data_IF_423901237653
#
_entry.id   IF_423901237653
#
_cell.length_a   1.000
_cell.length_b   1.000
_cell.length_c   1.000
_cell.angle_alpha   90.00
_cell.angle_beta   90.00
_cell.angle_gamma   90.00
#
_symmetry.space_group_name_H-M   'P 1'
#
loop_
_entity.id
_entity.type
_entity.pdbx_description
1 polymer ?
#
# COMPACT_ATOMS: atom_id res chain seq x y z
N UNK A 1 -0.49 5.64 7.50
CA UNK A 1 0.51 3.77 6.91
C UNK A 1 -0.18 3.29 6.23
N UNK A 2 0.58 2.51 5.46
CA UNK A 2 -0.58 1.38 4.42
C UNK A 2 0.20 0.22 5.05
N UNK A 3 -0.93 -0.49 5.22
CA UNK A 3 -1.33 -1.45 5.69
C UNK A 3 -1.44 -2.79 4.28
N UNK A 4 -1.05 -4.14 4.17
CA UNK A 4 -1.43 -5.32 3.25
C UNK A 4 -1.84 -5.99 4.32
N UNK A 5 -2.92 -6.66 4.11
CA UNK A 5 -3.55 -7.65 4.77
C UNK A 5 -4.31 -8.76 3.56
N UNK A 6 -4.46 -10.11 3.82
CA UNK A 6 -4.82 -11.17 2.86
C UNK A 6 -6.15 -11.41 3.84
N UNK A 7 -7.03 -11.98 2.47
CA UNK A 7 -7.93 -12.41 3.35
C UNK A 7 -7.91 -13.79 3.77
N UNK A 8 -6.85 -14.69 3.61
CA UNK A 8 -6.63 -16.22 4.42
C UNK A 8 -5.37 -15.91 4.96
N UNK A 9 -5.66 -15.68 6.26
CA UNK A 9 -4.25 -16.14 6.81
C UNK A 9 -4.07 -17.20 7.54
N UNK A 10 -2.70 -17.75 7.95
CA UNK A 10 -2.32 -18.68 8.73
C UNK A 10 -1.42 -18.33 9.50
N UNK A 11 -2.15 -18.16 10.37
CA UNK A 11 -1.26 -17.07 12.04
C UNK A 11 -0.91 -18.70 12.69
N UNK A 12 0.94 -18.39 13.47
CA UNK A 12 1.22 -19.19 14.29
C UNK A 12 1.87 -20.28 13.19
N UNK A 13 1.77 -20.23 11.86
CA UNK A 13 2.63 -20.83 11.35
C UNK A 13 4.04 -21.05 10.86
N UNK A 14 4.40 -19.36 10.94
CA UNK A 14 5.82 -19.39 10.53
C UNK A 14 6.45 -20.05 11.36
N UNK A 15 7.33 -20.64 11.23
CA UNK A 15 8.34 -20.63 12.51
C UNK A 15 9.57 -20.21 12.69
N UNK A 16 10.18 -19.51 11.83
CA UNK A 16 11.85 -19.11 12.31
C UNK A 16 11.53 -17.64 12.26
N UNK A 17 11.30 -16.94 11.42
CA UNK A 17 11.74 -15.53 11.15
C UNK A 17 10.27 -15.11 11.08
N UNK A 18 8.98 -15.12 11.96
CA UNK A 18 7.80 -14.35 11.33
C UNK A 18 7.80 -13.21 12.77
N UNK A 19 8.83 -13.65 13.51
CA UNK A 19 8.60 -12.05 14.53
C UNK A 19 9.34 -11.00 13.92
N UNK A 20 9.96 -11.56 12.61
CA UNK A 20 11.15 -9.87 12.70
C UNK A 20 10.17 -9.18 11.58
N UNK A 21 10.55 -7.96 12.41
CA UNK A 21 9.85 -6.71 11.67
C UNK A 21 11.34 -6.02 11.06
N UNK A 22 10.86 -5.69 9.90
CA UNK A 22 12.56 -4.84 9.22
C UNK A 22 11.85 -3.39 9.38
N UNK A 23 13.04 -3.01 9.68
CA UNK A 23 12.97 -1.37 10.03
C UNK A 23 14.03 -0.29 9.55
N UNK A 24 13.85 0.65 8.74
CA UNK A 24 15.00 1.54 8.51
C UNK A 24 14.45 3.04 8.95
N UNK A 25 15.45 3.76 8.80
CA UNK A 25 15.84 4.92 10.28
C UNK A 25 15.77 4.78 10.81
N UNK A 26 15.74 6.34 11.93
CA UNK A 26 16.38 6.18 13.31
C UNK A 26 15.84 7.34 13.89
N UNK A 27 16.55 7.76 14.97
CA UNK A 27 16.47 9.03 15.62
C UNK A 27 17.88 9.90 14.63
N UNK A 28 17.09 11.21 14.27
CA UNK A 28 17.93 11.96 13.32
C UNK A 28 18.08 11.03 12.35
N UNK A 29 17.61 10.30 11.87
CA UNK A 29 18.25 9.84 10.65
C UNK A 29 17.01 10.50 9.36
N UNK A 30 17.42 10.70 8.17
CA UNK A 30 16.81 11.22 6.93
C UNK A 30 16.66 10.30 5.50
N UNK A 31 15.47 9.69 5.46
CA UNK A 31 15.30 8.54 4.58
C UNK A 31 15.19 9.50 3.22
N UNK A 32 15.95 8.74 2.34
CA UNK A 32 15.80 9.60 0.92
C UNK A 32 14.68 8.72 0.60
N UNK A 33 13.62 9.52 -0.34
CA UNK A 33 12.39 9.02 -1.24
C UNK A 33 12.92 7.27 -1.92
N UNK A 34 14.31 7.48 -2.60
CA UNK A 34 14.64 5.74 -3.05
C UNK A 34 14.79 4.94 -2.61
N UNK A 35 15.56 5.52 -1.27
CA UNK A 35 15.67 4.55 -0.11
C UNK A 35 14.56 3.73 0.65
N UNK A 36 13.59 4.45 0.84
CA UNK A 36 11.85 3.88 1.22
C UNK A 36 11.16 2.87 -0.21
N UNK A 37 11.18 3.55 -1.34
CA UNK A 37 10.96 2.99 -2.30
C UNK A 37 11.30 1.73 -2.65
N UNK A 38 13.08 1.51 -2.19
CA UNK A 38 13.76 0.02 -2.20
C UNK A 38 12.87 -1.37 -1.90
N UNK A 39 13.03 -0.04 0.05
CA UNK A 39 12.65 -0.75 1.07
C UNK A 39 11.40 -1.62 1.35
N UNK A 40 10.52 -0.72 0.68
CA UNK A 40 8.83 -0.98 0.88
C UNK A 40 8.87 -2.16 -0.58
N UNK A 41 9.32 -1.89 -2.06
CA UNK A 41 9.23 -2.77 -2.58
C UNK A 41 9.76 -3.87 -2.33
N UNK A 42 10.95 -4.50 -1.89
CA UNK A 42 11.86 -5.38 -1.39
C UNK A 42 10.92 -5.76 -0.11
N UNK A 43 10.54 -5.22 1.01
CA UNK A 43 9.30 -6.21 1.75
C UNK A 43 8.63 -7.28 0.88
N UNK A 44 7.95 -6.46 0.35
CA UNK A 44 6.69 -7.15 -0.35
C UNK A 44 7.30 -7.77 -1.27
N UNK A 45 8.37 -7.74 -2.30
CA UNK A 45 8.84 -9.01 -3.14
C UNK A 45 8.66 -10.26 -2.31
N UNK A 46 9.74 -10.11 -1.10
CA UNK A 46 9.72 -11.31 0.12
C UNK A 46 8.82 -11.79 0.42
N UNK A 47 7.35 -11.42 0.71
CA UNK A 47 6.48 -11.95 1.49
C UNK A 47 6.09 -12.86 0.79
N UNK A 48 5.07 -14.08 0.84
CA UNK A 48 4.45 -14.91 0.19
C UNK A 48 3.16 -14.80 -0.15
N UNK A 49 3.33 -13.40 -1.08
CA UNK A 49 1.84 -12.95 -1.82
C UNK A 49 1.61 -13.24 -2.83
N UNK A 50 1.97 -14.07 -3.48
CA UNK A 50 2.04 -14.68 -5.17
C UNK A 50 0.60 -15.28 -4.98
N UNK A 51 -0.25 -14.99 -6.19
CA UNK A 51 -1.79 -14.99 -6.25
C UNK A 51 -3.08 -15.25 -5.29
N UNK A 52 -2.33 -14.68 -4.32
CA UNK A 52 -3.44 -13.76 -3.29
C UNK A 52 -3.83 -12.53 -3.42
N UNK A 53 -5.28 -12.75 -2.79
CA UNK A 53 -6.33 -11.16 -2.90
C UNK A 53 -5.92 -10.33 -2.06
N UNK A 54 -5.15 -9.43 -2.31
CA UNK A 54 -5.04 -8.41 -1.02
C UNK A 54 -5.73 -7.02 -0.95
N UNK A 55 -5.43 -6.45 0.15
CA UNK A 55 -6.29 -5.26 0.32
C UNK A 55 -5.42 -4.01 1.10
N UNK A 56 -4.86 -3.32 0.88
CA UNK A 56 -4.04 -2.22 1.39
C UNK A 56 -4.90 -1.29 1.64
N UNK A 57 -4.78 -1.13 3.08
CA UNK A 57 -5.38 0.50 3.47
C UNK A 57 -4.49 1.33 4.15
N UNK A 58 -5.18 2.40 3.16
CA UNK A 58 -3.82 3.70 3.37
C UNK A 58 -5.14 4.65 3.77
N UNK A 59 -4.33 5.49 4.27
CA UNK A 59 -4.84 6.59 5.27
C UNK A 59 -5.30 7.39 4.46
N UNK A 60 -6.12 8.67 4.65
CA UNK A 60 -6.84 9.67 3.71
C UNK A 60 -5.83 11.15 3.96
N UNK A 61 -6.33 11.86 3.24
CA UNK A 61 -5.25 13.43 3.31
C UNK A 61 -5.64 13.82 4.81
N UNK A 62 -5.91 13.68 6.01
CA UNK A 62 -5.67 14.42 6.88
C UNK A 62 -4.16 14.00 7.37
N UNK A 63 -3.60 12.73 7.35
CA UNK A 63 -2.38 11.86 7.29
C UNK A 63 -1.39 12.73 6.78
N UNK A 64 -0.24 12.88 7.25
CA UNK A 64 0.85 12.64 6.40
C UNK A 64 1.82 11.36 6.09
N UNK A 65 1.60 11.33 5.26
CA UNK A 65 2.21 9.95 4.27
C UNK A 65 2.39 10.12 2.95
N UNK A 66 3.65 9.64 2.10
CA UNK A 66 4.20 9.81 1.07
C UNK A 66 3.72 8.65 0.21
N UNK A 67 1.96 8.70 0.13
CA UNK A 67 1.10 7.84 -0.46
C UNK A 67 1.33 7.61 -2.09
N UNK A 68 2.02 8.38 -2.90
CA UNK A 68 2.29 8.56 -4.12
C UNK A 68 3.83 7.10 -4.19
N UNK A 69 4.79 7.58 -2.85
CA UNK A 69 6.14 7.07 -3.44
C UNK A 69 5.43 5.43 -2.29
N UNK A 70 4.39 5.35 -1.61
CA UNK A 70 4.41 4.01 -0.96
C UNK A 70 3.58 3.15 -2.52
N UNK A 71 2.38 3.85 -2.80
CA UNK A 71 1.71 3.51 -4.03
C UNK A 71 2.73 3.03 -5.13
N UNK A 72 3.78 3.93 -5.67
CA UNK A 72 5.04 2.85 -6.63
C UNK A 72 5.18 2.12 -6.77
N UNK A 73 5.77 1.55 -5.13
CA UNK A 73 6.51 0.83 -4.83
C UNK A 73 5.57 -0.61 -4.34
N UNK A 74 4.70 -0.11 -3.97
CA UNK A 74 3.66 -1.91 -4.01
C UNK A 74 2.78 -1.87 -4.92
N UNK A 75 2.33 -0.98 -5.64
CA UNK A 75 2.47 -1.45 -7.33
C UNK A 75 3.80 -2.01 -8.33
N UNK A 76 4.75 -2.18 -7.89
CA UNK A 76 5.89 -2.66 -8.43
C UNK A 76 6.01 -3.53 -8.32
N UNK A 77 5.72 -4.51 -6.96
CA UNK A 77 6.46 -5.70 -6.15
C UNK A 77 4.88 -6.52 -6.89
N UNK A 78 4.00 -5.99 -6.35
CA UNK A 78 2.93 -7.33 -6.38
C UNK A 78 1.99 -7.24 -8.18
N UNK A 79 1.69 -6.10 -8.64
CA UNK A 79 1.21 -5.72 -9.78
C UNK A 79 1.09 -6.87 -11.12
N UNK A 80 2.47 -8.04 -10.85
CA UNK A 80 2.27 -8.82 -11.73
C UNK A 80 2.27 -10.57 -10.83
N UNK A 81 1.89 -10.30 -10.09
CA UNK A 81 2.27 -11.63 -8.93
C UNK A 81 0.85 -11.80 -7.72
N UNK A 82 -0.11 -11.00 -7.36
CA UNK A 82 -1.15 -10.68 -6.60
C UNK A 82 -2.17 -11.26 -7.82
N UNK A 83 -2.67 -11.86 -7.13
CA UNK A 83 -4.25 -12.08 -7.95
C UNK A 83 -5.07 -11.27 -7.94
N UNK A 84 -5.42 -10.57 -6.88
CA UNK A 84 -6.29 -8.66 -6.89
C UNK A 84 -5.71 -7.86 -6.03
N UNK A 85 -5.99 -7.11 -6.67
CA UNK A 85 -5.59 -6.31 -5.46
C UNK A 85 -6.48 -4.91 -5.31
N UNK A 86 -7.13 -4.72 -3.62
CA UNK A 86 -7.75 -3.53 -4.02
C UNK A 86 -7.08 -2.90 -2.35
N UNK A 87 -7.09 -1.16 -2.78
CA UNK A 87 -7.05 -0.05 -2.46
C UNK A 87 -7.85 0.84 -1.55
N UNK A 88 -7.95 0.55 -0.11
CA UNK A 88 -8.99 1.24 0.83
C UNK A 88 -9.04 2.39 1.03
N UNK A 89 -9.18 3.61 1.21
CA UNK A 89 -8.62 4.64 2.08
C UNK A 89 -9.63 5.01 3.05
N UNK A 90 -8.95 5.00 4.08
CA UNK A 90 -9.22 4.58 5.69
C UNK A 90 -9.67 5.88 5.84
N UNK A 91 -11.37 6.53 5.83
CA UNK A 91 -11.80 7.31 6.49
C UNK A 91 -12.21 7.89 7.92
N UNK A 92 -12.00 6.51 8.21
CA UNK A 92 -12.73 6.81 9.67
C UNK A 92 -14.28 7.47 9.32
N UNK A 93 -14.27 8.66 10.13
CA UNK A 93 -15.58 9.24 10.35
C UNK A 93 -15.58 10.52 9.08
N UNK A 94 -14.66 10.74 8.23
CA UNK A 94 -14.37 11.98 7.34
C UNK A 94 -14.85 11.31 5.96
N UNK A 95 -15.65 12.57 5.39
CA UNK A 95 -15.93 12.26 4.16
C UNK A 95 -14.87 11.52 2.81
N UNK A 96 -15.58 11.20 2.48
CA UNK A 96 -14.75 10.38 0.97
C UNK A 96 -14.59 10.98 0.41
N UNK A 97 -13.35 10.84 -0.30
CA UNK A 97 -12.70 11.74 -0.93
C UNK A 97 -13.27 11.41 -2.71
N UNK A 98 -13.43 12.49 -3.31
CA UNK A 98 -13.97 12.31 -4.96
C UNK A 98 -12.99 12.53 -5.79
N UNK A 99 -13.23 11.55 -6.79
CA UNK A 99 -12.08 11.48 -7.69
C UNK A 99 -10.97 12.35 -7.90
N UNK A 100 -11.01 13.17 -8.09
CA UNK A 100 -10.02 14.53 -8.31
C UNK A 100 -9.00 14.59 -7.15
N UNK A 101 -9.09 14.70 -6.04
CA UNK A 101 -8.48 14.65 -4.93
C UNK A 101 -8.21 13.54 -4.47
N UNK A 102 -8.52 12.35 -4.68
CA UNK A 102 -7.81 11.00 -4.69
C UNK A 102 -7.15 10.60 -5.61
N UNK A 103 -6.86 11.27 -6.72
CA UNK A 103 -6.15 11.13 -7.59
C UNK A 103 -4.86 11.72 -7.24
N UNK A 104 -4.64 13.11 -7.10
CA UNK A 104 -3.78 13.81 -6.08
C UNK A 104 -3.32 13.20 -4.68
N UNK A 105 -4.03 12.68 -3.87
CA UNK A 105 -3.69 12.12 -3.22
C UNK A 105 -2.84 10.90 -3.28
N UNK A 106 -3.36 9.60 -4.20
CA UNK A 106 -2.46 8.76 -4.30
C UNK A 106 -1.45 9.12 -5.76
N UNK A 107 -1.42 10.17 -6.24
CA UNK A 107 -0.08 10.12 -7.11
C UNK A 107 -0.22 10.30 -8.31
N UNK A 108 -1.41 10.03 -9.15
CA UNK A 108 -2.02 10.05 -10.66
C UNK A 108 -2.56 11.26 -10.65
N UNK A 109 -2.90 11.29 -12.21
CA UNK A 109 -3.33 12.52 -12.67
C UNK A 109 -5.07 12.48 -12.64
N UNK A 110 -5.96 12.60 -12.34
CA UNK A 110 -7.90 12.82 -12.33
C UNK A 110 -7.76 11.78 -13.97
N UNK A 111 -8.30 10.99 -13.85
CA UNK A 111 -8.98 10.53 -14.83
C UNK A 111 -8.14 9.27 -15.45
N UNK A 112 -7.01 9.18 -14.74
CA UNK A 112 -5.63 8.11 -15.24
C UNK A 112 -5.33 7.04 -14.36
N UNK A 113 -6.30 7.05 -13.61
CA UNK A 113 -6.77 5.46 -12.56
C UNK A 113 -6.55 4.16 -13.44
N UNK A 114 -7.07 3.86 -14.10
CA UNK A 114 -7.15 2.60 -15.04
C UNK A 114 -5.43 2.68 -15.60
N UNK A 115 -5.08 3.67 -16.26
CA UNK A 115 -3.35 3.69 -16.67
C UNK A 115 -2.60 3.25 -15.62
N UNK A 116 -2.35 4.26 -14.73
CA UNK A 116 -1.40 3.75 -13.65
C UNK A 116 -1.29 2.82 -12.55
N UNK A 117 -3.05 2.35 -12.94
CA UNK A 117 -3.09 1.09 -11.85
C UNK A 117 -3.79 0.16 -12.44
N UNK A 118 -3.56 -0.52 -13.18
CA UNK A 118 -4.67 -1.46 -14.29
C UNK A 118 -5.10 -2.65 -13.17
N UNK A 119 -6.07 -2.58 -13.30
CA UNK A 119 -6.75 -3.97 -12.70
C UNK A 119 -6.84 -3.76 -10.94
N UNK A 120 -6.69 -2.50 -10.42
CA UNK A 120 -6.60 -2.24 -9.31
C UNK A 120 -7.44 -1.85 -8.67
N UNK A 121 -8.25 -2.36 -7.86
CA UNK A 121 -9.56 -1.54 -7.53
C UNK A 121 -9.80 -0.66 -6.12
N UNK A 122 -9.76 0.73 -6.52
CA UNK A 122 -9.53 1.94 -5.47
C UNK A 122 -10.73 2.21 -4.72
N UNK A 123 -10.90 2.01 -3.84
CA UNK A 123 -12.81 2.36 -2.81
C UNK A 123 -12.50 3.24 -2.10
N UNK A 124 -13.19 3.93 -1.61
CA UNK A 124 -13.60 4.90 -0.11
C UNK A 124 -14.08 3.96 0.77
N UNK A 125 -13.58 3.99 2.10
CA UNK A 125 -13.90 3.19 3.03
C UNK A 125 -15.55 4.08 3.66
N UNK A 126 -16.35 3.00 3.71
CA UNK A 126 -17.84 3.15 4.14
C UNK A 126 -17.92 2.59 5.51
N UNK A 127 -18.49 3.88 6.32
CA UNK A 127 -18.59 3.11 7.74
C UNK A 127 -20.39 2.99 7.88
#
# INVERSE_FOLDING_TARGET
MVTVAEPTTSYGTSPAEPDRVAVIGGVGEHLAPDHVHTFVRDQLAAANLDGKRLCLVVPDGTRTCPLPLLMGAAYEALHDRAAAVTVVIALGTHQGMEEDHLARHLGFEPGARDSRYPGWTIINHES
#
